data_IF_317393438661
#
_entry.id   IF_317393438661
#
_cell.length_a   1.000
_cell.length_b   1.000
_cell.length_c   1.000
_cell.angle_alpha   90.00
_cell.angle_beta   90.00
_cell.angle_gamma   90.00
#
_symmetry.space_group_name_H-M   'P 1'
#
loop_
_entity.id
_entity.type
_entity.pdbx_description
1 polymer ?
#
# COMPACT_ATOMS: atom_id res chain seq x y z
N UNK A 1 -6.54 -27.26 -4.70
CA UNK A 1 -5.77 -26.34 -3.81
C UNK A 1 -4.91 -26.95 -2.69
N UNK A 2 -3.63 -27.68 -3.24
CA UNK A 2 -3.19 -28.05 -1.98
C UNK A 2 -1.97 -27.54 -1.49
N UNK A 3 -1.30 -27.20 -0.49
CA UNK A 3 -0.56 -26.83 0.57
C UNK A 3 0.32 -26.32 -0.65
N UNK A 4 0.95 -27.00 -1.36
CA UNK A 4 2.19 -26.36 -2.14
C UNK A 4 1.60 -25.57 -3.57
N UNK A 5 0.12 -25.42 -3.58
CA UNK A 5 -0.14 -24.44 -4.60
C UNK A 5 -0.33 -23.42 -4.13
N UNK A 6 -0.75 -22.90 -2.09
CA UNK A 6 -0.69 -22.00 -1.65
C UNK A 6 0.28 -21.80 -1.51
N UNK A 7 1.57 -22.38 -1.18
CA UNK A 7 2.79 -22.14 -1.14
C UNK A 7 3.59 -20.94 -2.30
N UNK A 8 2.90 -21.46 -3.27
CA UNK A 8 3.18 -21.20 -5.12
C UNK A 8 2.54 -19.82 -5.07
N UNK A 9 1.33 -19.41 -4.96
CA UNK A 9 0.74 -18.35 -4.88
C UNK A 9 1.74 -17.24 -4.25
N UNK A 10 2.13 -17.71 -2.95
CA UNK A 10 2.57 -16.72 -2.23
C UNK A 10 3.61 -15.69 -2.79
N UNK A 11 4.85 -16.38 -3.33
CA UNK A 11 5.99 -15.91 -3.94
C UNK A 11 5.25 -14.88 -5.09
N UNK A 12 4.21 -14.99 -5.66
CA UNK A 12 3.64 -13.97 -6.44
C UNK A 12 2.89 -13.00 -5.80
N UNK A 13 2.98 -12.99 -4.57
CA UNK A 13 2.44 -11.67 -4.07
C UNK A 13 3.12 -10.69 -3.77
N UNK A 14 4.71 -10.81 -3.61
CA UNK A 14 5.92 -10.62 -3.13
C UNK A 14 6.27 -9.22 -4.28
N UNK A 15 5.93 -10.08 -5.81
CA UNK A 15 6.16 -8.97 -6.90
C UNK A 15 5.06 -7.95 -6.99
N UNK A 16 3.90 -7.78 -6.32
CA UNK A 16 2.92 -7.45 -6.76
C UNK A 16 1.98 -7.23 -7.92
N UNK A 17 1.01 -6.37 -7.85
CA UNK A 17 0.50 -6.03 -8.75
C UNK A 17 0.14 -4.44 -9.19
N UNK A 18 -0.08 -4.04 -10.68
CA UNK A 18 -0.53 -2.53 -10.50
C UNK A 18 -2.26 -1.95 -10.47
N UNK A 19 -2.02 -0.99 -9.84
CA UNK A 19 -3.26 -0.54 -9.81
C UNK A 19 -3.21 0.88 -10.05
N UNK A 20 -3.95 0.96 -11.19
CA UNK A 20 -4.62 2.22 -11.85
C UNK A 20 -5.53 3.03 -10.91
N UNK A 21 -4.84 4.27 -10.76
CA UNK A 21 -5.52 5.14 -9.57
C UNK A 21 -6.87 6.07 -10.64
N UNK A 22 -8.34 6.00 -10.10
CA UNK A 22 -9.14 6.16 -10.69
C UNK A 22 -9.23 7.39 -10.39
N UNK A 23 -10.40 8.48 -10.74
CA UNK A 23 -10.99 9.64 -10.48
C UNK A 23 -12.10 9.69 -10.05
N UNK A 24 -12.78 9.37 -8.54
CA UNK A 24 -13.98 8.64 -8.04
C UNK A 24 -14.94 9.99 -8.74
N UNK A 25 -15.11 10.97 -8.87
CA UNK A 25 -15.98 11.20 -10.15
C UNK A 25 -16.28 11.19 -11.26
N UNK A 26 -14.91 11.23 -12.06
CA UNK A 26 -15.21 10.85 -13.81
C UNK A 26 -14.76 8.99 -13.91
N UNK A 27 -14.34 8.32 -12.89
CA UNK A 27 -14.89 7.14 -13.48
C UNK A 27 -13.13 6.57 -14.23
N UNK A 28 -12.06 8.08 -14.58
CA UNK A 28 -11.01 7.88 -15.21
C UNK A 28 -9.84 7.42 -15.08
N UNK A 29 -8.87 7.16 -15.45
CA UNK A 29 -7.29 7.23 -14.87
C UNK A 29 -7.05 8.70 -14.86
N UNK A 30 -6.29 8.94 -13.90
CA UNK A 30 -5.70 10.02 -13.21
C UNK A 30 -4.40 10.29 -13.98
N UNK A 31 -3.80 9.37 -14.41
CA UNK A 31 -2.32 9.23 -14.83
C UNK A 31 -1.39 8.95 -13.81
N UNK A 32 -1.97 8.18 -12.81
CA UNK A 32 -1.07 7.56 -11.32
C UNK A 32 -1.57 6.04 -11.29
N UNK A 33 0.04 5.32 -11.60
CA UNK A 33 -0.42 4.28 -11.29
C UNK A 33 0.85 3.14 -10.17
N UNK A 34 0.41 2.23 -8.68
CA UNK A 34 0.95 1.72 -8.05
C UNK A 34 1.38 0.57 -8.18
N UNK A 35 2.62 -0.11 -7.97
CA UNK A 35 2.65 -1.33 -7.74
C UNK A 35 3.21 -1.74 -6.34
N UNK A 36 1.65 -2.86 -6.14
CA UNK A 36 1.06 -2.59 -4.48
C UNK A 36 1.63 -4.07 -4.42
N UNK A 37 2.49 -4.70 -3.15
CA UNK A 37 2.42 -5.88 -3.01
C UNK A 37 1.41 -6.45 -2.32
N UNK A 38 1.12 -7.85 -2.55
CA UNK A 38 -0.13 -8.72 -2.43
C UNK A 38 -0.28 -8.78 -0.46
N UNK A 39 -1.47 -9.14 -0.09
CA UNK A 39 -1.78 -8.95 1.04
C UNK A 39 -1.23 -10.03 2.22
N UNK A 40 -0.36 -10.91 1.66
CA UNK A 40 -0.06 -11.92 2.23
C UNK A 40 1.64 -12.23 1.57
N UNK A 41 2.15 -11.16 0.97
CA UNK A 41 3.29 -10.78 0.69
C UNK A 41 4.71 -10.86 1.84
N UNK A 42 5.89 -11.47 2.29
CA UNK A 42 6.45 -10.67 3.00
C UNK A 42 6.74 -9.26 3.41
N UNK A 43 6.77 -8.44 2.42
CA UNK A 43 6.28 -7.01 2.20
C UNK A 43 5.78 -6.37 3.40
N UNK A 44 4.18 -7.15 3.15
CA UNK A 44 3.09 -6.18 3.73
C UNK A 44 2.94 -6.68 5.37
N UNK A 45 3.93 -8.07 5.52
CA UNK A 45 3.75 -8.64 6.75
C UNK A 45 5.12 -7.94 7.81
N UNK A 46 6.13 -7.19 6.98
CA UNK A 46 6.99 -6.76 7.54
C UNK A 46 6.85 -4.93 7.66
N UNK A 47 5.90 -4.95 6.76
CA UNK A 47 5.45 -3.09 7.08
C UNK A 47 3.97 -3.05 8.73
N UNK A 48 3.27 -4.57 8.34
CA UNK A 48 2.81 -4.77 9.38
C UNK A 48 3.62 -4.34 11.01
N UNK A 49 4.50 -5.03 10.69
CA UNK A 49 5.28 -4.88 12.23
C UNK A 49 5.81 -3.87 12.19
N UNK A 50 6.62 -3.28 11.73
CA UNK A 50 7.02 -2.11 11.44
C UNK A 50 6.25 -0.22 11.83
N UNK A 51 4.96 -1.08 11.55
CA UNK A 51 3.48 -0.02 11.76
C UNK A 51 3.92 -0.18 13.52
N UNK A 52 3.46 -1.68 13.90
CA UNK A 52 3.44 -1.72 15.64
C UNK A 52 4.45 -0.89 16.12
N UNK A 53 5.90 -1.52 15.62
CA UNK A 53 7.13 -0.85 16.18
C UNK A 53 6.98 1.06 16.12
N UNK A 54 6.11 1.46 15.25
CA UNK A 54 6.10 3.39 15.42
C UNK A 54 4.98 3.14 16.00
N UNK A 55 4.20 2.50 16.70
CA UNK A 55 3.13 3.07 17.28
C UNK A 55 3.14 2.84 18.77
N UNK A 56 4.19 1.54 19.10
CA UNK A 56 4.52 1.57 20.70
C UNK A 56 5.82 3.08 20.82
N UNK A 57 6.46 3.03 19.85
CA UNK A 57 7.56 3.93 19.90
C UNK A 57 6.78 5.62 20.12
N UNK A 58 5.36 5.70 19.66
CA UNK A 58 4.55 7.09 19.74
C UNK A 58 3.97 6.79 20.83
N UNK A 59 3.42 6.01 21.47
CA UNK A 59 2.98 5.85 22.58
C UNK A 59 3.11 6.56 23.90
N UNK A 60 2.16 7.35 24.63
CA UNK A 60 2.60 7.84 26.32
C UNK A 60 2.78 6.91 26.90
N UNK A 61 2.98 7.10 28.31
CA UNK A 61 3.39 6.74 29.47
C UNK A 61 2.28 5.42 29.92
N UNK A 62 1.12 5.26 29.46
CA UNK A 62 0.09 4.52 29.76
C UNK A 62 -0.33 3.46 28.90
N UNK A 63 0.76 3.77 27.38
CA UNK A 63 0.64 2.82 26.65
C UNK A 63 -0.24 3.05 25.43
N UNK A 64 -0.58 4.47 25.00
CA UNK A 64 -1.47 5.09 24.64
C UNK A 64 -0.83 6.01 23.03
N UNK A 65 -1.09 5.60 21.87
CA UNK A 65 -0.93 6.60 21.11
C UNK A 65 -1.84 7.42 20.83
N UNK A 66 -1.89 9.05 20.23
CA UNK A 66 -2.75 9.72 19.70
C UNK A 66 -3.70 9.08 18.26
N UNK A 67 -4.88 9.72 17.81
CA UNK A 67 -5.48 9.30 16.96
C UNK A 67 -4.44 9.58 15.81
N UNK A 68 -3.47 10.70 15.33
CA UNK A 68 -2.86 11.23 14.33
C UNK A 68 -1.50 10.51 14.23
N UNK A 69 -1.38 9.97 15.77
CA UNK A 69 -0.09 8.95 15.69
C UNK A 69 -0.23 7.36 15.04
N UNK A 70 -1.41 7.41 15.60
CA UNK A 70 -2.17 6.02 14.52
C UNK A 70 -2.45 6.18 13.20
N UNK A 71 -2.69 7.25 12.90
CA UNK A 71 -3.53 7.10 11.16
C UNK A 71 -1.85 7.87 10.50
N UNK A 72 -0.81 8.35 10.99
CA UNK A 72 0.74 8.51 10.61
C UNK A 72 0.97 6.78 10.26
N UNK A 73 0.71 5.93 11.43
CA UNK A 73 1.61 4.96 11.13
C UNK A 73 1.09 3.82 10.29
N UNK A 74 -0.43 4.43 10.34
CA UNK A 74 -1.37 3.38 8.62
C UNK A 74 -0.98 3.52 7.62
N UNK A 75 -0.99 5.13 7.50
CA UNK A 75 -0.63 5.66 6.33
C UNK A 75 1.02 5.18 5.75
N UNK A 76 1.79 5.39 7.01
CA UNK A 76 3.42 4.91 6.27
C UNK A 76 3.50 3.22 5.97
N UNK A 77 2.43 2.13 7.04
CA UNK A 77 2.30 0.99 6.46
C UNK A 77 1.57 0.75 5.05
N UNK A 78 0.81 1.17 4.72
CA UNK A 78 0.33 1.41 3.07
C UNK A 78 1.70 1.88 2.10
N UNK A 79 1.96 2.67 2.71
CA UNK A 79 3.17 3.10 1.82
C UNK A 79 4.42 2.34 1.28
N UNK A 80 4.99 1.65 2.13
CA UNK A 80 5.92 0.71 2.70
C UNK A 80 5.70 -0.55 1.56
N UNK A 81 4.10 -0.22 1.84
CA UNK A 81 3.47 -1.78 0.69
C UNK A 81 3.62 -1.46 -0.76
N UNK A 82 3.48 -0.30 -1.25
CA UNK A 82 3.77 0.66 -2.59
C UNK A 82 5.31 0.00 -3.00
N UNK A 83 5.60 -0.95 -3.95
CA UNK A 83 7.09 -1.45 -4.54
C UNK A 83 7.28 -0.42 -5.42
N UNK A 84 6.60 0.07 -6.24
CA UNK A 84 6.92 1.27 -7.51
C UNK A 84 5.94 1.87 -7.85
N UNK A 85 6.22 2.52 -8.75
CA UNK A 85 5.09 3.71 -9.54
C UNK A 85 5.45 3.70 -11.36
N UNK A 86 4.34 4.31 -11.68
CA UNK A 86 4.35 5.31 -12.92
C UNK A 86 3.34 6.45 -12.78
N UNK A 87 4.04 7.38 -13.14
CA UNK A 87 2.92 8.48 -12.88
C UNK A 87 3.66 9.52 -14.19
N UNK A 88 2.25 9.85 -15.03
CA UNK A 88 2.08 10.00 -16.38
C UNK A 88 2.05 12.03 -16.17
N UNK A 89 3.22 12.50 -17.08
CA UNK A 89 3.41 13.78 -16.87
C UNK A 89 2.44 14.93 -16.65
N UNK A 90 1.01 14.49 -16.85
CA UNK A 90 -0.11 15.34 -16.75
C UNK A 90 -0.99 15.38 -15.26
N UNK A 91 0.09 14.23 -14.31
CA UNK A 91 -0.70 13.89 -13.02
C UNK A 91 0.41 15.00 -11.91
N UNK A 92 1.34 16.01 -12.81
CA UNK A 92 1.85 17.07 -12.15
C UNK A 92 2.77 17.08 -10.49
N UNK A 93 2.66 15.68 -11.04
CA UNK A 93 4.09 15.13 -9.01
C UNK A 93 5.35 14.90 -9.90
N UNK A 94 6.55 15.81 -9.81
CA UNK A 94 7.61 15.98 -10.43
C UNK A 94 8.56 15.37 -9.02
N UNK A 95 8.87 14.01 -8.88
CA UNK A 95 9.07 13.44 -7.92
C UNK A 95 9.95 11.99 -8.04
N UNK A 96 10.93 11.80 -7.44
CA UNK A 96 11.42 10.62 -7.56
C UNK A 96 10.72 9.09 -6.54
N UNK A 97 10.57 8.14 -7.24
CA UNK A 97 9.65 7.31 -6.02
C UNK A 97 10.37 6.87 -5.00
N UNK A 98 9.78 7.07 -4.04
CA UNK A 98 10.17 6.62 -2.39
C UNK A 98 9.71 6.75 -1.01
N UNK A 99 9.39 6.39 -0.38
CA UNK A 99 8.17 6.30 1.05
C UNK A 99 7.72 7.95 1.30
N UNK A 100 8.69 8.90 1.51
CA UNK A 100 7.98 10.14 1.34
C UNK A 100 7.44 10.46 0.20
N UNK A 101 7.58 10.43 -0.77
CA UNK A 101 6.80 10.84 -2.22
C UNK A 101 5.35 10.09 -2.09
N UNK A 102 5.80 8.74 -1.57
CA UNK A 102 4.12 7.50 -1.70
C UNK A 102 3.57 8.18 -0.44
N UNK A 103 4.15 8.60 0.61
CA UNK A 103 3.01 8.78 1.78
C UNK A 103 2.75 10.86 0.93
N UNK A 104 3.03 11.39 0.05
CA UNK A 104 2.45 12.49 0.00
C UNK A 104 1.53 12.06 -0.92
N UNK A 105 1.06 11.28 -1.69
CA UNK A 105 0.09 10.90 -2.46
C UNK A 105 -1.13 10.21 -1.57
N UNK A 106 -0.65 9.55 -0.90
CA UNK A 106 -1.73 8.54 0.24
C UNK A 106 -1.96 9.49 1.33
N UNK A 107 -1.51 10.94 1.39
CA UNK A 107 -2.21 11.65 1.94
C UNK A 107 -3.50 12.15 1.56
N UNK A 108 -3.73 11.81 0.25
CA UNK A 108 -5.27 12.23 -0.69
C UNK A 108 -6.07 11.22 -0.42
N UNK A 109 -7.08 11.23 0.28
CA UNK A 109 -7.95 9.85 1.21
C UNK A 109 -8.43 9.38 0.27
N UNK A 110 -8.97 9.39 -1.07
CA UNK A 110 -9.80 8.69 -1.98
C UNK A 110 -8.70 7.53 -2.65
N UNK A 111 -7.62 8.50 -2.98
CA UNK A 111 -6.21 7.35 -3.47
C UNK A 111 -5.75 6.56 -2.51
N UNK A 112 -5.70 6.74 -0.97
CA UNK A 112 -5.41 5.84 -0.19
C UNK A 112 -6.65 5.47 -0.16
N UNK A 113 -7.33 5.06 -0.02
CA UNK A 113 -8.70 4.64 -0.66
C UNK A 113 -8.76 3.30 -1.20
N UNK A 114 -8.38 3.56 -2.29
CA UNK A 114 -8.06 2.25 -3.43
C UNK A 114 -7.03 2.12 -3.41
N UNK A 115 -5.77 3.04 -2.65
CA UNK A 115 -4.68 1.77 -2.51
C UNK A 115 -4.62 0.72 -1.27
N UNK A 116 -5.64 1.23 -0.23
CA UNK A 116 -5.93 0.36 0.68
C UNK A 116 -6.91 -0.95 0.63
N UNK A 117 -7.77 -0.52 -0.05
CA UNK A 117 -8.74 -1.67 -0.80
C UNK A 117 -8.52 -2.47 -1.61
N UNK A 118 -7.24 -2.37 -2.91
CA UNK A 118 -6.36 -2.85 -3.46
C UNK A 118 -5.51 -4.04 -2.36
N UNK A 119 -4.85 -3.35 -1.85
CA UNK A 119 -4.05 -4.32 -0.99
C UNK A 119 -4.03 -5.15 -0.20
N UNK A 120 -5.61 -4.91 0.32
CA UNK A 120 -6.07 -5.59 1.38
C UNK A 120 -7.16 -6.87 0.46
N UNK A 121 -6.84 -6.97 -0.83
CA UNK A 121 -7.70 -7.86 -1.66
C UNK A 121 -7.00 -8.90 -2.39
N UNK A 122 -6.95 -9.99 -2.29
CA UNK A 122 -6.44 -11.38 -2.22
C UNK A 122 -6.75 -11.38 -3.78
N UNK A 123 -7.64 -11.31 -4.47
CA UNK A 123 -8.69 -11.93 -5.73
C UNK A 123 -7.64 -11.06 -6.69
N UNK A 124 -7.15 -9.64 -6.67
CA UNK A 124 -6.15 -9.05 -7.35
C UNK A 124 -4.73 -9.71 -7.33
N UNK A 125 -4.55 -10.87 -7.10
CA UNK A 125 -2.77 -11.38 -6.33
C UNK A 125 -2.79 -12.49 -6.92
N UNK A 126 -3.93 -13.56 -6.91
CA UNK A 126 -3.81 -14.47 -7.86
C UNK A 126 -2.93 -15.12 -8.60
N UNK A 127 -2.30 -16.04 -8.91
CA UNK A 127 -1.46 -16.08 -9.94
C UNK A 127 -2.29 -16.79 -11.45
N UNK A 128 -2.46 -16.25 -12.31
CA UNK A 128 -3.13 -16.85 -13.55
C UNK A 128 -3.39 -18.38 -13.73
N UNK A 129 -4.35 -18.93 -13.42
CA UNK A 129 -4.33 -20.01 -14.02
C UNK A 129 -3.64 -20.30 -15.37
#
# INVERSE_FOLDING_TARGET
>A
MTLDEIHSNLADQDRGRWLDIIDPWQGEKVGLRLLIAGPDSQTQNKSRIEMMDELASAADVDGRASFEAREKARINSLARCVLGWEIAPEFGLDAKFGHAAVVKILRVSWIQQQADAFAGDRAHFRSPA
#
